data_IF_592882136649
#
_entry.id   IF_592882136649
#
_cell.length_a   1.000
_cell.length_b   1.000
_cell.length_c   1.000
_cell.angle_alpha   90.00
_cell.angle_beta   90.00
_cell.angle_gamma   90.00
#
_symmetry.space_group_name_H-M   'P 1'
#
loop_
_entity.id
_entity.type
_entity.pdbx_description
1 polymer ?
#
# COMPACT_ATOMS: atom_id res chain seq x y z
N UNK A 1 -1.74 -17.86 -19.77
CA UNK A 1 -3.05 -16.51 -19.15
C UNK A 1 -2.31 -15.25 -19.02
N UNK A 2 -2.63 -14.26 -19.32
CA UNK A 2 -2.48 -12.82 -19.32
C UNK A 2 -2.43 -13.02 -17.58
N UNK A 3 -1.26 -12.11 -17.11
CA UNK A 3 -1.33 -12.30 -15.70
C UNK A 3 -1.82 -10.95 -15.14
N UNK A 4 -2.86 -11.51 -14.38
CA UNK A 4 -3.84 -9.72 -13.59
C UNK A 4 -2.36 -9.28 -12.78
N UNK A 5 -2.23 -7.58 -13.31
CA UNK A 5 -1.32 -6.93 -12.34
C UNK A 5 -1.81 -5.68 -12.23
N UNK A 6 -1.08 -4.80 -11.58
CA UNK A 6 -1.24 -3.42 -11.37
C UNK A 6 -0.87 -2.34 -12.51
N UNK A 7 -1.21 -1.73 -13.79
CA UNK A 7 -0.92 -1.35 -14.76
C UNK A 7 -0.62 -0.07 -14.32
N UNK A 8 -1.53 0.91 -13.74
CA UNK A 8 -0.95 2.19 -13.48
C UNK A 8 -1.37 2.80 -12.14
N UNK A 9 -1.17 3.47 -11.37
CA UNK A 9 -2.14 4.20 -10.49
C UNK A 9 -2.49 5.62 -10.63
N UNK A 10 -3.80 6.16 -10.78
CA UNK A 10 -3.97 7.28 -11.19
C UNK A 10 -4.41 8.20 -9.54
N UNK A 11 -4.02 9.13 -10.07
CA UNK A 11 -4.31 10.20 -8.93
C UNK A 11 -5.71 11.23 -8.82
N UNK A 12 -6.74 10.96 -7.91
CA UNK A 12 -7.69 11.77 -8.12
C UNK A 12 -7.66 13.20 -7.37
N UNK A 13 -7.65 12.99 -6.25
CA UNK A 13 -7.07 13.74 -5.36
C UNK A 13 -5.95 13.52 -4.20
N UNK A 14 -6.16 13.71 -2.85
CA UNK A 14 -5.12 13.52 -2.31
C UNK A 14 -5.61 12.47 -1.22
N UNK A 15 -7.05 11.59 -1.43
CA UNK A 15 -7.06 10.58 -0.68
C UNK A 15 -7.80 9.16 -1.32
N UNK A 16 -7.71 10.27 -2.43
CA UNK A 16 -8.28 8.96 -3.27
C UNK A 16 -7.80 9.05 -4.73
N UNK A 17 -7.92 7.51 -5.21
CA UNK A 17 -6.75 6.86 -6.43
C UNK A 17 -7.32 6.13 -7.03
N UNK A 18 -6.90 5.64 -8.11
CA UNK A 18 -7.95 4.15 -9.26
C UNK A 18 -5.95 3.52 -9.08
N UNK A 19 -6.51 2.50 -9.09
CA UNK A 19 -5.61 1.34 -9.30
C UNK A 19 -5.99 0.73 -11.10
N UNK A 20 -5.47 0.57 -12.07
CA UNK A 20 -6.29 0.19 -13.14
C UNK A 20 -4.82 -0.89 -13.41
N UNK A 21 -5.91 -2.26 -13.80
CA UNK A 21 -5.50 -3.23 -13.88
C UNK A 21 -4.87 -3.49 -15.20
N UNK A 22 -4.35 -4.85 -15.74
CA UNK A 22 -4.24 -4.56 -16.74
C UNK A 22 -5.16 -5.24 -17.93
N UNK A 23 -6.27 -5.69 -17.36
CA UNK A 23 -7.21 -6.19 -18.15
C UNK A 23 -8.12 -5.22 -18.63
N UNK A 24 -7.39 -3.82 -17.68
CA UNK A 24 -8.80 -2.60 -18.18
C UNK A 24 -9.79 -2.18 -17.15
N UNK A 25 -9.86 -3.37 -16.30
CA UNK A 25 -10.98 -2.87 -14.82
C UNK A 25 -9.58 -2.05 -13.96
N UNK A 26 -10.91 -1.33 -12.75
CA UNK A 26 -10.06 -0.05 -12.20
C UNK A 26 -10.31 -0.70 -10.71
N UNK A 27 -9.58 -0.19 -9.69
CA UNK A 27 -10.16 -0.38 -8.37
C UNK A 27 -9.69 0.74 -8.16
N UNK A 28 -10.56 1.08 -6.66
CA UNK A 28 -10.48 2.09 -6.18
C UNK A 28 -9.93 2.15 -4.81
N UNK A 29 -8.38 3.10 -4.25
CA UNK A 29 -7.85 3.06 -3.63
C UNK A 29 -8.02 4.08 -3.12
N UNK A 30 -8.51 4.14 -1.15
CA UNK A 30 -8.68 5.26 -0.83
C UNK A 30 -8.00 5.49 0.65
N UNK A 31 -7.28 6.40 1.13
CA UNK A 31 -7.06 7.03 2.40
C UNK A 31 -8.22 7.18 3.18
N UNK A 32 -8.92 6.12 3.96
CA UNK A 32 -10.05 6.84 4.61
C UNK A 32 -10.14 6.95 6.06
N UNK A 33 -8.94 6.86 7.08
CA UNK A 33 -8.39 7.66 7.40
C UNK A 33 -6.88 7.93 7.85
N UNK A 34 -6.58 8.61 8.90
CA UNK A 34 -5.24 9.16 8.71
C UNK A 34 -4.02 8.12 8.92
N UNK A 35 -4.85 6.70 9.20
CA UNK A 35 -3.75 5.87 9.41
C UNK A 35 -4.64 4.22 8.55
N UNK A 36 -5.79 4.13 7.53
CA UNK A 36 -5.99 3.03 7.07
C UNK A 36 -6.36 3.59 5.93
N UNK A 37 -5.71 2.52 5.09
CA UNK A 37 -6.07 2.64 3.29
C UNK A 37 -6.32 1.26 3.10
N UNK A 38 -7.53 1.66 1.78
CA UNK A 38 -8.02 0.71 1.75
C UNK A 38 -7.96 0.45 -0.14
N UNK A 39 -8.49 -0.67 -0.34
CA UNK A 39 -8.48 -0.91 -2.32
C UNK A 39 -10.33 -1.79 -2.11
N UNK A 40 -10.63 -1.10 -3.16
CA UNK A 40 -12.39 -0.84 -3.53
C UNK A 40 -12.60 -1.69 -4.68
N UNK A 41 -13.39 -2.89 -4.54
CA UNK A 41 -14.32 -2.81 -5.68
C UNK A 41 -15.49 -2.63 -5.50
N UNK A 42 -16.60 -1.80 -6.49
CA UNK A 42 -17.57 -1.38 -6.45
C UNK A 42 -18.55 -1.84 -4.53
N UNK A 43 -17.60 -0.89 -3.90
CA UNK A 43 -17.96 -0.60 -2.51
C UNK A 43 -17.43 -1.98 -1.06
N UNK A 44 -17.08 -3.15 -1.99
CA UNK A 44 -16.51 -4.34 -1.61
C UNK A 44 -15.14 -4.02 -1.32
N UNK A 45 -14.75 -4.10 0.13
CA UNK A 45 -13.03 -4.27 0.42
C UNK A 45 -12.67 -5.30 -0.46
N UNK A 46 -11.35 -5.26 -1.09
CA UNK A 46 -10.73 -6.56 -1.54
C UNK A 46 -9.40 -6.41 -0.81
N UNK A 47 -8.67 -5.51 -0.17
CA UNK A 47 -7.96 -5.41 0.60
C UNK A 47 -7.42 -4.04 1.37
N UNK A 48 -6.81 -4.12 2.57
CA UNK A 48 -6.51 -2.82 3.64
C UNK A 48 -5.39 -2.87 4.36
N UNK A 49 -4.67 -1.52 4.52
CA UNK A 49 -3.56 -2.08 5.65
C UNK A 49 -4.26 -0.48 6.67
N UNK A 50 -3.64 -0.89 7.74
CA UNK A 50 -3.66 -0.56 8.78
C UNK A 50 -2.29 0.16 9.41
N UNK A 51 -1.97 1.36 9.11
CA UNK A 51 -0.57 1.95 9.98
C UNK A 51 -0.73 2.25 11.66
N UNK A 52 0.36 2.33 12.18
CA UNK A 52 0.87 2.60 13.23
C UNK A 52 1.81 3.71 13.45
N UNK A 53 1.72 4.48 14.04
CA UNK A 53 2.44 5.89 13.91
C UNK A 53 3.97 5.28 14.68
N UNK A 54 5.20 5.51 14.52
CA UNK A 54 6.51 4.93 15.78
C UNK A 54 6.95 6.80 16.05
N UNK A 55 6.39 7.39 15.47
CA UNK A 55 7.17 8.35 15.85
C UNK A 55 6.08 9.64 16.28
N UNK A 56 6.21 11.02 17.30
CA UNK A 56 5.33 12.05 17.22
C UNK A 56 5.06 12.57 15.66
N UNK A 57 4.01 12.98 15.54
CA UNK A 57 3.65 13.88 14.13
C UNK A 57 3.37 14.63 14.30
N UNK A 58 3.53 15.28 15.47
CA UNK A 58 3.85 16.74 15.73
C UNK A 58 5.57 17.26 15.64
N UNK A 59 6.10 16.28 15.83
CA UNK A 59 7.43 16.73 15.13
C UNK A 59 7.97 17.34 13.83
N UNK A 60 8.24 18.95 14.04
CA UNK A 60 8.58 19.14 12.09
C UNK A 60 9.68 18.79 12.08
N UNK A 61 10.70 18.24 13.12
CA UNK A 61 11.99 18.33 12.90
C UNK A 61 12.62 16.77 11.74
N UNK A 62 11.12 15.97 12.33
CA UNK A 62 11.63 14.54 11.95
C UNK A 62 10.72 13.96 10.47
N UNK A 63 11.13 13.49 9.66
CA UNK A 63 9.31 12.83 9.08
C UNK A 63 8.93 11.65 9.82
N UNK A 64 7.44 11.65 9.47
CA UNK A 64 6.85 10.66 10.67
C UNK A 64 7.08 9.29 9.91
N UNK A 65 7.50 8.79 11.19
CA UNK A 65 7.56 6.83 10.86
C UNK A 65 6.00 6.02 11.07
N UNK A 66 6.23 5.23 10.20
CA UNK A 66 5.06 4.34 10.09
C UNK A 66 5.64 2.96 10.10
N UNK A 67 4.93 2.05 10.98
CA UNK A 67 4.78 0.36 10.62
C UNK A 67 3.38 -0.19 9.70
N UNK A 68 3.26 -0.81 9.62
CA UNK A 68 2.43 -1.38 9.15
C UNK A 68 1.77 -2.10 10.41
N UNK A 69 0.73 -2.43 11.12
CA UNK A 69 0.19 -3.34 12.28
C UNK A 69 -1.00 -4.35 11.62
N UNK A 70 -1.17 -3.85 10.99
CA UNK A 70 -2.13 -5.51 10.28
C UNK A 70 -2.52 -4.65 8.76
N UNK A 71 -2.32 -6.29 7.86
CA UNK A 71 -2.96 -6.17 6.61
C UNK A 71 -3.41 -7.30 6.10
N UNK A 72 -4.60 -6.85 5.53
CA UNK A 72 -5.54 -7.66 4.95
C UNK A 72 -5.10 -7.81 3.64
N UNK A 73 -5.01 -9.20 3.20
CA UNK A 73 -4.46 -9.36 2.07
C UNK A 73 -5.74 -9.47 0.87
N UNK A 74 -5.71 -9.37 -0.52
CA UNK A 74 -6.69 -10.10 -1.32
C UNK A 74 -7.06 -11.43 -1.28
N UNK A 75 -8.26 -11.61 -1.36
CA UNK A 75 -8.43 -13.03 -1.66
C UNK A 75 -8.97 -13.62 -2.85
N UNK A 76 -9.26 -14.57 -3.17
CA UNK A 76 -10.14 -15.26 -4.65
C UNK A 76 -9.33 -14.76 -5.56
N UNK A 77 -10.05 -14.06 -6.49
CA UNK A 77 -9.24 -13.43 -8.48
C UNK A 77 -8.07 -12.78 -7.93
N UNK A 78 -7.91 -12.06 -6.78
CA UNK A 78 -7.12 -11.01 -6.59
C UNK A 78 -6.27 -11.22 -5.89
N UNK A 79 -6.10 -12.65 -5.16
CA UNK A 79 -5.09 -12.86 -4.91
C UNK A 79 -3.82 -12.96 -5.34
N UNK A 80 -3.61 -13.04 -6.76
CA UNK A 80 -2.39 -12.91 -7.49
C UNK A 80 -1.73 -11.41 -7.32
N UNK A 81 -2.98 -10.03 -6.79
CA UNK A 81 -2.02 -8.87 -6.66
C UNK A 81 -2.01 -8.62 -5.51
N UNK A 82 -1.96 -9.34 -4.34
CA UNK A 82 -1.60 -9.15 -3.10
C UNK A 82 0.00 -7.96 -2.63
N UNK A 83 1.19 -8.73 -3.45
CA UNK A 83 1.78 -7.73 -3.54
C UNK A 83 2.05 -6.39 -3.82
N UNK A 84 1.35 -6.70 -5.13
CA UNK A 84 1.07 -5.15 -5.82
C UNK A 84 0.10 -4.63 -5.31
N UNK A 85 -0.93 -5.00 -4.46
CA UNK A 85 -1.66 -3.87 -3.86
C UNK A 85 -0.86 -3.76 -2.33
N UNK A 86 -0.44 -4.11 -1.85
CA UNK A 86 0.66 -3.63 -0.70
C UNK A 86 1.44 -2.92 -1.36
N UNK A 87 2.05 -2.59 -2.43
CA UNK A 87 3.03 -1.69 -2.79
C UNK A 87 2.77 -0.56 -3.61
N UNK A 88 1.25 -0.71 -3.69
CA UNK A 88 0.64 0.39 -4.08
C UNK A 88 0.18 1.26 -3.11
N UNK A 89 0.01 0.35 -1.91
CA UNK A 89 -0.95 0.99 -0.80
C UNK A 89 0.41 1.90 -0.04
N UNK A 90 1.61 1.32 0.46
CA UNK A 90 2.87 1.33 0.48
C UNK A 90 3.15 2.77 -0.27
N UNK A 91 3.27 2.90 -1.39
CA UNK A 91 3.86 4.32 -2.17
C UNK A 91 2.65 5.39 -1.86
N UNK A 92 1.33 5.54 -1.91
CA UNK A 92 0.18 6.34 -2.01
C UNK A 92 0.37 6.50 -0.55
N UNK A 93 0.61 5.42 0.57
CA UNK A 93 0.34 6.17 1.76
C UNK A 93 1.93 6.99 2.59
N UNK A 94 2.84 6.14 1.85
CA UNK A 94 4.40 7.24 2.20
C UNK A 94 4.38 8.91 1.25
N UNK A 95 3.26 9.04 0.04
CA UNK A 95 3.36 9.95 -0.72
C UNK A 95 2.37 10.87 0.12
N UNK A 96 1.33 10.32 1.06
CA UNK A 96 0.01 10.97 1.67
C UNK A 96 1.00 11.71 2.81
N UNK A 97 1.46 10.87 3.52
CA UNK A 97 2.12 11.00 4.96
C UNK A 97 3.70 11.91 4.97
N UNK A 98 4.24 12.02 3.81
CA UNK A 98 5.53 12.59 3.50
C UNK A 98 6.54 11.70 4.30
N UNK A 99 5.97 10.36 5.02
CA UNK A 99 6.85 9.58 6.01
C UNK A 99 7.69 8.59 5.46
N UNK A 100 8.44 7.82 6.26
CA UNK A 100 8.90 6.89 6.58
C UNK A 100 8.07 5.76 6.40
N UNK A 101 7.75 4.67 5.69
CA UNK A 101 7.37 3.70 6.13
C UNK A 101 8.69 2.32 6.30
N UNK A 102 8.37 1.45 7.88
CA UNK A 102 9.18 0.61 7.82
C UNK A 102 9.04 -0.59 6.82
N UNK A 103 10.24 -1.30 6.11
CA UNK A 103 9.92 -2.45 5.94
C UNK A 103 8.87 -3.49 6.54
N UNK A 104 8.02 -3.88 5.95
CA UNK A 104 7.10 -4.57 6.52
C UNK A 104 7.39 -5.97 6.29
N UNK A 105 8.20 -6.55 5.71
CA UNK A 105 8.98 -8.00 5.78
C UNK A 105 10.09 -7.92 5.50
N UNK A 106 11.11 -8.24 6.16
CA UNK A 106 12.83 -8.02 5.98
C UNK A 106 13.23 -8.58 4.96
N UNK A 107 13.86 -8.09 3.63
CA UNK A 107 14.55 -8.48 3.24
C UNK A 107 15.32 -9.85 3.26
N UNK A 108 15.26 -11.05 2.22
CA UNK A 108 16.48 -12.11 2.79
C UNK A 108 17.46 -11.48 3.22
N UNK A 109 18.14 -11.66 4.28
CA UNK A 109 19.34 -11.01 4.25
C UNK A 109 20.58 -10.98 3.61
N UNK A 110 20.76 -10.38 2.43
CA UNK A 110 21.96 -11.16 1.81
C UNK A 110 22.62 -11.35 2.19
N UNK A 111 23.59 -12.58 3.19
CA UNK A 111 24.42 -13.31 3.64
C UNK A 111 26.05 -12.59 2.63
N UNK A 112 26.25 -11.72 2.26
CA UNK A 112 27.67 -11.42 1.34
C UNK A 112 28.43 -12.30 1.79
N UNK A 113 28.54 -13.14 1.33
CA UNK A 113 29.55 -14.57 1.24
C UNK A 113 30.46 -13.58 0.83
N UNK A 114 31.34 -12.92 1.54
CA UNK A 114 32.66 -12.64 1.28
C UNK A 114 33.54 -13.85 1.73
N UNK A 115 33.86 -14.66 0.71
CA UNK A 115 35.00 -15.82 0.90
C UNK A 115 35.81 -15.00 0.32
#
# INVERSE_FOLDING_TARGET
>A
MPQLIISHIERLNKRHYLLWLSDGQSLQLSITDMFNVKVMLADQEVASVHFQPLSSLNNIEMPPLYRINDYRAPAGVFALLADGFLNAILSVYAFYTHGIIKPWRAAPATKSLLA
#
